data_IF_055503934024
#
_entry.id   IF_055503934024
#
_cell.length_a   1.000
_cell.length_b   1.000
_cell.length_c   1.000
_cell.angle_alpha   90.00
_cell.angle_beta   90.00
_cell.angle_gamma   90.00
#
_symmetry.space_group_name_H-M   'P 1'
#
loop_
_entity.id
_entity.type
_entity.pdbx_description
1 polymer ?
#
# COMPACT_ATOMS: atom_id res chain seq x y z
N UNK A 1 50.50 39.96 6.86
CA UNK A 1 49.37 40.08 8.02
C UNK A 1 48.96 38.13 8.65
N UNK A 2 49.46 38.00 9.66
CA UNK A 2 49.26 37.06 10.72
C UNK A 2 48.46 35.83 10.38
N UNK A 3 49.16 34.44 10.29
CA UNK A 3 48.99 33.04 10.71
C UNK A 3 47.68 32.75 11.52
N UNK A 4 47.25 31.82 11.07
CA UNK A 4 46.65 30.88 12.32
C UNK A 4 45.96 29.57 11.38
N UNK A 5 46.69 28.55 11.82
CA UNK A 5 47.24 27.25 11.28
C UNK A 5 46.52 26.34 12.82
N UNK A 6 45.82 27.20 13.33
CA UNK A 6 45.57 26.22 14.68
C UNK A 6 43.85 25.95 15.03
N UNK A 7 43.11 26.01 14.02
CA UNK A 7 41.55 25.60 14.52
C UNK A 7 41.54 23.88 14.26
N UNK A 8 42.27 23.19 13.48
CA UNK A 8 42.12 21.70 13.42
C UNK A 8 42.67 20.67 14.13
N UNK A 9 43.65 20.96 15.09
CA UNK A 9 44.01 20.34 16.48
C UNK A 9 43.14 20.52 17.81
N UNK A 10 42.50 21.42 18.15
CA UNK A 10 41.58 21.77 18.99
C UNK A 10 40.05 20.99 19.30
N UNK A 11 39.63 20.20 18.54
CA UNK A 11 38.54 19.59 18.25
C UNK A 11 39.01 17.92 17.88
N UNK A 12 40.29 17.84 18.21
CA UNK A 12 40.97 16.20 17.93
C UNK A 12 40.65 15.86 19.99
N UNK A 13 41.52 17.40 20.66
CA UNK A 13 41.73 17.04 22.12
C UNK A 13 40.58 16.81 22.93
N UNK A 14 39.50 17.28 22.88
CA UNK A 14 38.11 17.06 23.15
C UNK A 14 37.31 15.90 22.93
N UNK A 15 37.33 15.05 22.41
CA UNK A 15 36.81 13.87 22.14
C UNK A 15 37.75 13.08 22.87
N UNK A 16 38.97 13.06 23.33
CA UNK A 16 40.01 12.03 23.42
C UNK A 16 40.33 12.35 25.30
N UNK A 17 39.74 13.20 25.78
CA UNK A 17 39.53 13.68 27.53
C UNK A 17 38.27 13.24 27.85
N UNK A 18 37.22 12.94 26.93
CA UNK A 18 35.80 12.65 27.42
C UNK A 18 35.44 10.90 27.65
N UNK A 19 36.91 10.06 26.93
CA UNK A 19 36.99 8.23 27.30
C UNK A 19 37.43 8.34 28.39
N UNK A 20 38.36 8.75 29.26
CA UNK A 20 38.68 8.63 30.52
C UNK A 20 38.38 8.78 32.03
N UNK A 21 36.78 8.99 31.80
CA UNK A 21 36.08 9.52 32.97
C UNK A 21 34.70 8.47 32.88
N UNK A 22 34.77 7.66 32.78
CA UNK A 22 33.20 6.91 33.45
C UNK A 22 33.51 5.23 33.96
N UNK A 23 33.51 4.68 35.06
CA UNK A 23 34.27 3.49 35.35
C UNK A 23 33.98 2.57 34.79
N UNK A 24 34.39 1.03 35.17
CA UNK A 24 34.30 -0.08 34.50
C UNK A 24 33.17 -0.58 35.86
N UNK A 25 31.96 -1.45 35.30
CA UNK A 25 31.09 -2.21 36.16
C UNK A 25 30.38 -2.74 34.96
N UNK A 26 30.10 -4.22 34.51
CA UNK A 26 30.58 -5.43 34.66
C UNK A 26 29.70 -6.57 34.46
N UNK A 27 29.94 -7.52 33.32
CA UNK A 27 29.49 -8.72 33.07
C UNK A 27 28.41 -9.10 32.34
N UNK A 28 28.84 -9.33 30.70
CA UNK A 28 27.33 -10.10 30.38
C UNK A 28 28.36 -10.20 28.53
N UNK A 29 28.98 -11.09 28.51
CA UNK A 29 29.67 -11.43 27.43
C UNK A 29 28.51 -11.66 26.01
N UNK A 30 29.20 -11.47 24.87
CA UNK A 30 28.41 -11.67 23.65
C UNK A 30 29.18 -12.30 22.39
N UNK A 31 30.10 -13.15 22.63
CA UNK A 31 30.86 -13.56 21.54
C UNK A 31 30.77 -13.00 20.23
N UNK A 32 31.76 -12.79 19.57
CA UNK A 32 31.71 -12.84 18.21
C UNK A 32 32.25 -14.23 16.94
N UNK A 33 30.84 -14.38 16.39
CA UNK A 33 31.35 -15.27 15.37
C UNK A 33 31.16 -14.77 14.46
N UNK A 34 31.92 -15.07 13.55
CA UNK A 34 32.91 -14.95 12.38
C UNK A 34 31.39 -15.54 10.95
N UNK A 35 31.14 -15.43 10.45
CA UNK A 35 30.62 -15.81 9.02
C UNK A 35 31.29 -16.52 8.29
N UNK A 36 31.25 -17.96 8.72
CA UNK A 36 31.90 -18.90 8.03
C UNK A 36 30.75 -19.89 6.93
N UNK A 37 30.89 -19.39 6.11
CA UNK A 37 30.47 -20.04 4.23
C UNK A 37 30.48 -21.77 4.71
N UNK A 38 29.65 -22.47 5.09
CA UNK A 38 30.00 -24.11 5.61
C UNK A 38 28.68 -24.01 4.59
N UNK A 39 29.32 -24.78 3.65
CA UNK A 39 28.38 -25.93 2.23
C UNK A 39 28.39 -27.00 3.27
N UNK A 40 27.39 -27.19 3.18
CA UNK A 40 26.88 -28.89 2.98
C UNK A 40 25.29 -29.09 2.85
N UNK A 41 25.21 -30.28 2.23
CA UNK A 41 23.64 -30.29 2.52
C UNK A 41 23.45 -30.65 3.43
N UNK A 42 21.71 -30.44 4.16
CA UNK A 42 20.78 -31.62 4.75
C UNK A 42 19.36 -30.93 4.57
N UNK A 43 18.02 -32.08 3.86
CA UNK A 43 16.95 -31.53 3.49
C UNK A 43 16.04 -31.48 4.75
N UNK A 44 16.02 -30.38 5.72
CA UNK A 44 15.67 -29.80 6.66
C UNK A 44 14.49 -29.13 6.44
N UNK A 45 13.53 -29.14 6.44
CA UNK A 45 12.64 -28.50 5.99
C UNK A 45 12.19 -26.94 7.47
N UNK A 46 13.04 -26.31 7.28
CA UNK A 46 12.94 -25.42 8.45
C UNK A 46 11.82 -24.65 8.93
N UNK A 47 10.63 -25.50 9.80
CA UNK A 47 9.30 -24.75 10.03
C UNK A 47 9.63 -23.46 10.23
N UNK A 48 9.67 -22.08 9.18
CA UNK A 48 9.25 -20.90 9.68
C UNK A 48 8.24 -20.64 10.66
N UNK A 49 8.86 -20.91 12.21
CA UNK A 49 7.98 -20.44 13.31
C UNK A 49 7.39 -19.19 13.46
N UNK A 50 6.03 -18.75 13.22
CA UNK A 50 5.69 -17.45 12.84
C UNK A 50 4.94 -16.98 14.05
N UNK A 51 6.16 -16.35 14.81
CA UNK A 51 6.33 -15.62 16.15
C UNK A 51 4.88 -14.40 16.16
N UNK A 52 3.53 -15.12 16.83
CA UNK A 52 2.47 -14.48 16.78
C UNK A 52 2.65 -13.28 17.61
N UNK A 53 2.68 -11.91 16.91
CA UNK A 53 3.02 -10.17 17.19
C UNK A 53 1.18 -10.26 17.40
N UNK A 54 1.03 -10.04 18.73
CA UNK A 54 -0.07 -9.38 19.21
C UNK A 54 -0.07 -7.52 18.87
N UNK A 55 -1.07 -6.93 18.22
CA UNK A 55 -1.01 -5.41 18.74
C UNK A 55 -1.89 -5.35 19.64
N UNK A 56 -1.23 -4.48 20.60
CA UNK A 56 -2.06 -4.66 21.62
C UNK A 56 -2.41 -2.86 22.01
N UNK A 57 -3.61 -2.62 22.00
CA UNK A 57 -3.73 -1.62 21.40
C UNK A 57 -3.76 -0.89 23.24
N UNK A 58 -3.37 0.58 23.44
CA UNK A 58 -3.30 1.21 24.81
C UNK A 58 -4.96 1.36 24.74
N UNK A 59 -5.11 0.75 26.23
CA UNK A 59 -6.41 1.54 26.93
C UNK A 59 -6.40 3.16 27.16
N UNK A 60 -7.60 3.53 26.63
CA UNK A 60 -8.02 5.26 26.28
C UNK A 60 -7.90 5.54 25.25
N UNK A 61 -7.66 4.47 23.64
CA UNK A 61 -8.05 4.73 22.75
C UNK A 61 -6.40 5.16 22.29
N UNK A 62 -6.30 5.44 21.07
CA UNK A 62 -5.67 5.90 19.73
C UNK A 62 -5.69 7.01 18.66
N UNK A 63 -4.21 7.60 18.28
CA UNK A 63 -4.82 8.59 17.18
C UNK A 63 -4.43 7.99 16.11
N UNK A 64 -5.25 8.15 14.93
CA UNK A 64 -4.73 8.03 13.42
C UNK A 64 -4.46 9.24 12.97
N UNK A 65 -2.93 9.35 12.18
CA UNK A 65 -2.72 10.54 11.25
C UNK A 65 -2.06 10.19 10.51
N UNK A 66 -2.82 10.65 9.04
CA UNK A 66 -2.95 10.95 7.39
C UNK A 66 -2.24 12.15 6.97
N UNK A 67 -0.81 11.81 6.99
CA UNK A 67 -0.64 13.34 6.28
C UNK A 67 -0.32 13.12 4.64
N UNK A 68 -1.13 13.88 4.16
CA UNK A 68 -0.82 14.32 2.58
C UNK A 68 -0.49 15.04 2.38
N UNK A 69 0.69 15.00 1.72
CA UNK A 69 1.56 16.24 1.05
C UNK A 69 1.89 16.44 -0.40
N UNK A 70 1.60 17.86 -0.74
CA UNK A 70 1.70 17.98 -2.10
C UNK A 70 3.01 19.34 -2.58
N UNK A 71 3.88 19.21 -3.25
CA UNK A 71 4.97 19.89 -3.60
C UNK A 71 5.20 19.84 -4.68
N UNK A 72 4.83 21.31 -5.34
CA UNK A 72 5.05 21.24 -7.11
C UNK A 72 5.86 22.68 -7.48
N UNK A 73 7.09 22.52 -8.05
CA UNK A 73 7.59 24.21 -8.21
C UNK A 73 6.34 25.22 -9.33
N UNK A 74 6.11 26.14 -9.26
CA UNK A 74 5.52 27.05 -10.07
C UNK A 74 6.54 27.69 -10.83
N UNK A 75 6.90 27.77 -12.13
CA UNK A 75 7.72 28.96 -12.89
C UNK A 75 6.18 30.52 -12.76
N UNK A 76 6.54 31.31 -12.36
CA UNK A 76 5.81 32.58 -13.38
C UNK A 76 6.70 33.30 -14.20
N UNK A 77 6.15 34.62 -14.18
CA UNK A 77 6.93 35.14 -15.51
C UNK A 77 8.06 35.73 -14.60
N UNK A 78 8.65 35.70 -13.70
CA UNK A 78 9.69 36.09 -12.81
C UNK A 78 10.58 35.20 -13.31
N UNK A 79 11.73 35.61 -13.05
CA UNK A 79 13.13 34.73 -12.95
C UNK A 79 13.20 34.15 -11.63
N UNK A 80 12.47 33.99 -10.42
CA UNK A 80 12.96 33.84 -9.07
C UNK A 80 12.17 32.43 -9.08
N UNK A 81 12.53 31.19 -8.86
CA UNK A 81 11.43 29.76 -8.75
C UNK A 81 11.22 30.03 -7.50
N UNK A 82 9.96 29.79 -7.45
CA UNK A 82 9.13 29.96 -6.07
C UNK A 82 8.11 28.11 -6.46
N UNK A 83 8.16 27.73 -4.84
CA UNK A 83 7.51 26.44 -4.84
C UNK A 83 6.22 26.76 -3.92
N UNK A 84 5.17 25.31 -4.40
CA UNK A 84 3.95 25.63 -3.82
C UNK A 84 3.93 24.38 -3.24
N UNK A 85 3.77 24.97 -1.78
CA UNK A 85 3.69 23.27 -0.95
C UNK A 85 2.16 23.50 -0.02
N UNK A 86 1.43 22.49 0.07
CA UNK A 86 0.47 21.85 0.82
C UNK A 86 0.30 20.87 1.71
N UNK A 87 -0.09 20.64 2.94
CA UNK A 87 0.23 19.92 3.89
C UNK A 87 -1.66 19.10 3.94
N UNK A 88 -2.00 18.34 3.94
CA UNK A 88 -3.52 18.24 4.25
C UNK A 88 -3.17 17.37 5.93
N UNK A 89 -3.31 17.61 6.97
CA UNK A 89 -3.31 16.56 8.03
C UNK A 89 -4.64 16.08 8.85
N UNK A 90 -4.93 14.66 8.01
CA UNK A 90 -6.57 14.24 8.57
C UNK A 90 -5.99 13.38 10.09
N UNK A 91 -6.46 14.04 11.06
CA UNK A 91 -6.49 13.16 12.44
C UNK A 91 -7.40 12.91 12.72
N UNK A 92 -7.45 11.30 13.16
CA UNK A 92 -8.76 10.64 13.63
C UNK A 92 -8.43 10.27 15.76
N UNK A 93 -8.96 10.96 16.32
CA UNK A 93 -8.87 10.32 17.61
C UNK A 93 -10.14 9.49 17.98
N UNK A 94 -9.80 8.34 18.59
CA UNK A 94 -10.68 7.06 18.66
C UNK A 94 -10.44 6.93 20.28
N UNK A 95 -11.67 7.08 20.61
CA UNK A 95 -12.00 6.69 22.34
C UNK A 95 -12.26 5.07 21.97
N UNK A 96 -11.42 4.55 22.53
CA UNK A 96 -12.01 2.71 23.04
C UNK A 96 -12.20 2.85 24.04
N UNK A 97 -13.57 2.29 24.45
CA UNK A 97 -14.41 2.00 25.39
C UNK A 97 -13.33 0.97 26.12
N UNK A 98 -12.99 1.30 27.71
CA UNK A 98 -12.49 0.49 28.67
C UNK A 98 -12.97 -0.58 28.92
N UNK A 99 -14.63 -0.81 28.53
CA UNK A 99 -15.42 -1.90 28.72
C UNK A 99 -14.84 -2.51 27.06
N UNK A 100 -13.76 -3.86 27.49
CA UNK A 100 -14.05 -4.67 26.08
C UNK A 100 -15.04 -5.55 25.62
N UNK A 101 -15.66 -4.87 24.97
CA UNK A 101 -16.54 -6.12 23.66
C UNK A 101 -16.27 -6.81 22.83
N UNK A 102 -15.07 -7.37 23.66
CA UNK A 102 -14.51 -7.94 22.39
C UNK A 102 -15.83 -9.47 22.59
N UNK A 103 -16.13 -9.77 21.54
CA UNK A 103 -17.54 -11.15 21.83
C UNK A 103 -16.31 -11.78 22.80
N UNK A 104 -17.15 -12.68 23.59
CA UNK A 104 -16.26 -13.39 24.12
C UNK A 104 -15.23 -15.08 23.51
N UNK A 105 -14.31 -14.67 23.57
CA UNK A 105 -13.41 -15.12 22.78
C UNK A 105 -13.72 -16.66 22.26
N UNK A 106 -14.68 -16.78 21.37
CA UNK A 106 -15.42 -18.35 20.43
C UNK A 106 -13.58 -18.49 19.66
N UNK A 107 -13.28 -19.49 19.79
CA UNK A 107 -11.98 -19.97 19.26
C UNK A 107 -11.41 -19.09 18.01
N UNK A 108 -10.42 -18.40 18.27
CA UNK A 108 -9.51 -17.97 17.39
C UNK A 108 -9.89 -18.54 15.81
N UNK A 109 -9.96 -19.46 15.56
CA UNK A 109 -10.25 -20.03 14.40
C UNK A 109 -11.67 -19.96 13.97
N UNK A 110 -13.03 -19.67 14.88
CA UNK A 110 -13.89 -19.60 14.50
C UNK A 110 -13.78 -18.02 14.59
N UNK A 111 -13.06 -17.01 14.68
CA UNK A 111 -12.94 -15.89 14.36
C UNK A 111 -12.52 -15.66 12.88
N UNK A 112 -11.27 -16.27 12.41
CA UNK A 112 -10.98 -16.92 11.01
C UNK A 112 -11.85 -17.17 10.07
N UNK A 113 -12.72 -17.97 10.39
CA UNK A 113 -14.19 -18.36 9.74
C UNK A 113 -14.67 -17.57 8.84
N UNK A 114 -13.55 -17.08 7.84
CA UNK A 114 -13.76 -15.76 6.88
C UNK A 114 -15.63 -15.68 6.46
N UNK A 115 -16.21 -16.99 6.35
CA UNK A 115 -17.81 -17.02 5.83
C UNK A 115 -18.01 -15.69 6.14
N UNK A 116 -18.29 -15.07 7.50
CA UNK A 116 -19.08 -13.89 7.96
C UNK A 116 -18.42 -12.78 7.80
N UNK A 117 -17.01 -12.41 7.28
CA UNK A 117 -16.19 -11.57 7.05
C UNK A 117 -16.06 -10.96 5.55
N UNK A 118 -16.17 -11.70 4.24
CA UNK A 118 -16.33 -11.18 3.04
C UNK A 118 -17.52 -10.69 3.08
N UNK A 119 -18.11 -9.60 3.40
CA UNK A 119 -19.51 -8.82 2.95
C UNK A 119 -19.46 -9.12 1.29
N UNK A 120 -20.41 -9.90 0.63
CA UNK A 120 -20.45 -10.35 -0.87
C UNK A 120 -20.95 -8.94 -1.33
N UNK A 121 -21.21 -7.82 -0.99
CA UNK A 121 -21.48 -6.53 -1.18
C UNK A 121 -20.57 -5.49 -1.22
N UNK A 122 -19.40 -6.07 -0.49
CA UNK A 122 -18.86 -4.87 -0.58
C UNK A 122 -17.66 -4.81 -1.72
N UNK A 123 -17.56 -5.38 -3.17
CA UNK A 123 -16.72 -4.71 -4.38
C UNK A 123 -18.20 -4.27 -5.12
N UNK A 124 -19.74 -4.92 -4.81
CA UNK A 124 -20.78 -3.98 -5.69
C UNK A 124 -20.65 -2.61 -5.28
N UNK A 125 -20.65 -2.09 -3.78
CA UNK A 125 -20.28 -0.67 -3.04
C UNK A 125 -19.38 -0.06 -4.02
N UNK A 126 -18.21 -0.56 -3.97
CA UNK A 126 -16.88 0.01 -4.72
C UNK A 126 -17.19 0.38 -6.20
N UNK A 127 -17.70 -0.86 -7.07
CA UNK A 127 -17.90 -0.73 -8.71
C UNK A 127 -19.09 0.35 -8.48
N UNK A 128 -20.21 0.07 -7.67
CA UNK A 128 -21.26 1.76 -8.08
C UNK A 128 -21.16 2.72 -7.86
N UNK A 129 -19.60 2.89 -6.34
CA UNK A 129 -19.31 3.98 -6.65
C UNK A 129 -18.32 4.68 -7.74
N UNK A 130 -17.56 3.89 -8.60
CA UNK A 130 -16.66 4.01 -9.64
C UNK A 130 -17.88 4.10 -10.89
N UNK A 131 -19.06 3.64 -11.12
CA UNK A 131 -19.62 3.37 -12.22
C UNK A 131 -20.38 5.31 -12.09
N UNK A 132 -21.09 5.54 -10.72
CA UNK A 132 -21.35 6.96 -10.36
C UNK A 132 -19.95 8.08 -10.47
N UNK A 133 -19.02 7.89 -10.55
CA UNK A 133 -18.00 8.79 -10.49
C UNK A 133 -17.79 8.53 -12.43
N UNK A 134 -17.53 7.16 -12.92
CA UNK A 134 -17.70 7.56 -14.60
C UNK A 134 -18.81 8.03 -15.11
N UNK A 135 -19.52 7.98 -14.36
CA UNK A 135 -21.33 8.74 -14.61
C UNK A 135 -21.03 10.23 -14.87
N UNK A 136 -20.52 10.43 -13.84
CA UNK A 136 -20.11 12.60 -14.01
C UNK A 136 -19.00 12.52 -14.86
N UNK A 137 -17.95 11.55 -14.71
CA UNK A 137 -16.77 12.33 -15.94
C UNK A 137 -16.82 11.83 -17.48
N UNK A 138 -17.98 10.69 -17.65
CA UNK A 138 -18.44 10.83 -19.73
C UNK A 138 -19.47 11.14 -20.05
N UNK A 139 -20.62 11.65 -18.81
CA UNK A 139 -22.15 11.78 -19.20
C UNK A 139 -23.18 11.17 -19.03
N UNK A 140 -22.34 9.83 -19.92
CA UNK A 140 -23.35 8.75 -20.06
C UNK A 140 -23.68 7.81 -19.20
N UNK A 141 -24.65 6.86 -18.86
CA UNK A 141 -24.84 5.70 -17.89
C UNK A 141 -23.97 4.47 -18.61
N UNK A 142 -24.35 4.42 -19.38
CA UNK A 142 -24.01 2.96 -20.55
C UNK A 142 -22.43 2.89 -21.23
N UNK A 143 -22.39 4.19 -21.18
CA UNK A 143 -20.94 4.29 -21.56
C UNK A 143 -19.90 3.83 -20.16
N UNK A 144 -20.40 4.72 -18.83
CA UNK A 144 -19.88 4.08 -17.60
C UNK A 144 -19.31 2.97 -17.34
N UNK A 145 -20.21 2.42 -17.35
CA UNK A 145 -20.82 0.55 -17.31
C UNK A 145 -19.78 0.00 -17.78
N UNK A 146 -19.67 0.69 -19.58
CA UNK A 146 -18.56 -0.31 -20.31
C UNK A 146 -17.42 -0.18 -20.25
N UNK A 147 -17.50 1.18 -19.72
CA UNK A 147 -15.42 1.42 -19.25
C UNK A 147 -15.28 0.62 -17.94
N UNK A 148 -15.98 0.25 -16.93
CA UNK A 148 -15.56 -0.46 -15.94
C UNK A 148 -15.61 -1.91 -16.20
N UNK A 149 -16.86 -2.63 -17.13
CA UNK A 149 -16.67 -3.50 -17.68
C UNK A 149 -15.05 -3.67 -18.38
N UNK A 150 -14.84 -2.99 -19.52
CA UNK A 150 -13.20 -2.69 -19.83
C UNK A 150 -12.06 -3.00 -18.89
N UNK A 151 -12.30 -1.99 -17.88
CA UNK A 151 -11.11 -2.28 -16.67
C UNK A 151 -11.18 -3.46 -16.17
N UNK A 152 -12.04 -4.07 -15.68
CA UNK A 152 -11.94 -5.84 -15.33
C UNK A 152 -11.35 -6.34 -16.00
N UNK A 153 -11.95 -5.99 -17.43
CA UNK A 153 -11.23 -7.28 -18.16
C UNK A 153 -9.41 -6.93 -18.77
N UNK A 154 -9.31 -5.73 -18.72
CA UNK A 154 -7.67 -4.95 -18.98
C UNK A 154 -6.87 -5.77 -17.78
N UNK A 155 -7.93 -5.41 -16.76
CA UNK A 155 -6.82 -6.17 -15.33
C UNK A 155 -6.07 -7.72 -15.28
N UNK A 156 -7.69 -8.33 -15.71
CA UNK A 156 -7.41 -10.08 -16.00
C UNK A 156 -6.59 -9.85 -17.21
N UNK A 157 -6.58 -9.20 -18.10
CA UNK A 157 -5.60 -10.18 -19.19
C UNK A 157 -3.77 -9.17 -18.47
N UNK A 158 -3.59 -8.09 -17.94
CA UNK A 158 -2.32 -7.59 -17.90
C UNK A 158 -2.38 -7.54 -16.55
N UNK A 159 -2.20 -8.26 -15.17
CA UNK A 159 -2.36 -8.03 -13.77
C UNK A 159 -1.25 -7.40 -13.19
N UNK A 160 -1.45 -6.48 -12.20
CA UNK A 160 -0.61 -5.35 -11.96
C UNK A 160 0.54 -5.71 -10.61
N UNK A 161 0.79 -6.85 -10.78
CA UNK A 161 1.75 -7.37 -9.67
C UNK A 161 3.03 -6.97 -9.44
N UNK A 162 3.67 -5.91 -10.66
CA UNK A 162 4.62 -5.30 -10.24
C UNK A 162 4.98 -3.88 -10.25
N UNK A 163 3.33 -3.66 -10.20
CA UNK A 163 3.57 -1.47 -10.07
C UNK A 163 3.58 -1.65 -8.16
N UNK A 164 3.74 -2.01 -7.38
CA UNK A 164 4.06 -2.04 -6.27
C UNK A 164 2.41 -2.18 -5.36
N UNK A 165 2.38 -1.60 -3.98
CA UNK A 165 1.36 -1.88 -3.44
C UNK A 165 0.05 -1.26 -4.13
N UNK A 166 0.17 -0.42 -4.78
CA UNK A 166 -1.16 0.23 -5.54
C UNK A 166 -1.42 -0.67 -6.68
N UNK A 167 -0.18 -1.23 -7.53
CA UNK A 167 -0.07 -2.92 -8.35
C UNK A 167 -1.62 -3.78 -7.74
N UNK A 168 -1.39 -4.12 -6.60
CA UNK A 168 -1.97 -5.06 -6.02
C UNK A 168 -3.15 -4.90 -5.49
N UNK A 169 -2.94 -3.45 -5.02
CA UNK A 169 -4.33 -3.41 -4.74
C UNK A 169 -5.40 -2.82 -5.64
N UNK A 170 -5.13 -2.77 -7.00
CA UNK A 170 -6.39 -2.57 -8.10
C UNK A 170 -6.11 -3.73 -8.67
N UNK A 171 -5.30 -4.94 -8.61
CA UNK A 171 -5.90 -6.23 -9.06
C UNK A 171 -6.26 -6.55 -7.98
N UNK A 172 -6.80 -6.75 -6.56
CA UNK A 172 -7.55 -7.36 -6.24
C UNK A 172 -9.03 -6.16 -5.87
N UNK A 173 -8.87 -5.33 -6.24
CA UNK A 173 -10.46 -4.51 -6.72
C UNK A 173 -11.34 -4.78 -7.64
N UNK A 174 -9.77 -5.05 -9.05
CA UNK A 174 -10.56 -5.38 -10.22
C UNK A 174 -10.83 -6.87 -10.73
N UNK A 175 -10.54 -7.54 -9.68
CA UNK A 175 -10.51 -9.04 -9.75
C UNK A 175 -11.97 -9.67 -9.26
N UNK A 176 -12.99 -9.69 -9.97
CA UNK A 176 -14.03 -9.87 -9.15
C UNK A 176 -14.60 -11.46 -8.81
N UNK A 177 -14.66 -12.36 -7.69
CA UNK A 177 -14.67 -13.33 -7.98
C UNK A 177 -15.92 -14.11 -7.81
N UNK A 178 -16.36 -15.81 -8.08
CA UNK A 178 -17.91 -16.02 -7.89
C UNK A 178 -18.77 -16.08 -6.35
N UNK A 179 -17.94 -15.48 -5.13
CA UNK A 179 -18.62 -15.60 -3.96
C UNK A 179 -19.18 -14.16 -3.63
N UNK A 180 -19.10 -12.95 -4.96
CA UNK A 180 -19.52 -11.71 -4.95
C UNK A 180 -20.83 -11.48 -5.42
N UNK A 181 -21.02 -10.93 -4.60
CA UNK A 181 -22.83 -10.44 -5.03
C UNK A 181 -22.95 -9.29 -6.22
N UNK A 182 -22.04 -9.66 -7.26
CA UNK A 182 -22.20 -8.66 -8.85
C UNK A 182 -22.81 -9.28 -9.75
N UNK A 183 -23.10 -8.67 -10.69
CA UNK A 183 -23.78 -8.86 -11.83
C UNK A 183 -22.83 -9.80 -12.60
N UNK A 184 -23.12 -10.86 -13.04
CA UNK A 184 -22.30 -12.02 -14.30
C UNK A 184 -21.90 -11.80 -15.14
N UNK A 185 -22.39 -10.37 -15.72
CA UNK A 185 -21.27 -9.57 -16.61
C UNK A 185 -20.09 -9.11 -16.09
N UNK A 186 -19.78 -8.82 -14.75
CA UNK A 186 -18.14 -8.52 -14.35
C UNK A 186 -17.72 -9.93 -14.39
N UNK A 187 -18.25 -11.35 -13.85
CA UNK A 187 -17.32 -12.33 -13.90
C UNK A 187 -16.95 -12.67 -15.72
N UNK A 188 -18.33 -13.02 -16.40
CA UNK A 188 -17.76 -12.98 -17.79
C UNK A 188 -16.62 -11.79 -18.44
N UNK A 189 -16.44 -10.54 -18.06
CA UNK A 189 -15.36 -9.94 -18.55
C UNK A 189 -14.58 -10.01 -17.70
N UNK A 190 -14.41 -10.74 -16.36
CA UNK A 190 -12.57 -11.61 -15.98
C UNK A 190 -12.15 -12.59 -16.71
N UNK A 191 -13.49 -13.11 -17.27
CA UNK A 191 -12.92 -14.35 -17.77
C UNK A 191 -12.28 -14.05 -19.44
N UNK A 192 -13.21 -13.19 -19.96
CA UNK A 192 -12.42 -12.65 -21.10
C UNK A 192 -11.19 -12.16 -21.18
N UNK A 193 -10.45 -11.58 -19.85
CA UNK A 193 -9.62 -10.79 -20.02
C UNK A 193 -8.16 -12.37 -19.40
N UNK A 194 -8.71 -13.13 -18.74
CA UNK A 194 -8.07 -14.30 -18.62
C UNK A 194 -7.91 -15.45 -19.61
N UNK A 195 -8.69 -15.25 -20.66
CA UNK A 195 -8.16 -15.78 -21.89
C UNK A 195 -7.13 -15.32 -23.07
N UNK A 196 -7.21 -13.76 -22.71
CA UNK A 196 -6.44 -12.65 -23.51
C UNK A 196 -6.73 -12.47 -24.94
N UNK A 197 -8.24 -12.08 -24.94
CA UNK A 197 -9.49 -11.65 -25.86
C UNK A 197 -9.26 -10.24 -25.66
N UNK A 198 -9.00 -9.49 -26.75
CA UNK A 198 -9.20 -8.12 -26.74
C UNK A 198 -10.16 -6.95 -26.55
N UNK A 199 -9.63 -6.76 -25.01
CA UNK A 199 -10.91 -6.23 -24.42
C UNK A 199 -11.22 -4.77 -25.10
N UNK A 200 -10.43 -4.11 -25.79
CA UNK A 200 -10.96 -3.09 -26.43
C UNK A 200 -11.95 -3.26 -27.58
N UNK A 201 -11.85 -4.21 -28.27
CA UNK A 201 -12.65 -4.83 -29.24
C UNK A 201 -14.06 -5.06 -28.73
N UNK A 202 -14.21 -5.51 -27.95
CA UNK A 202 -15.13 -6.60 -26.68
C UNK A 202 -15.81 -5.16 -26.05
N UNK A 203 -15.55 -4.07 -25.80
CA UNK A 203 -15.92 -2.97 -25.07
C UNK A 203 -15.92 -1.81 -25.85
N UNK A 204 -16.17 -1.57 -26.87
CA UNK A 204 -16.09 -0.67 -27.70
C UNK A 204 -16.81 0.48 -27.69
N UNK A 205 -17.96 0.21 -26.63
CA UNK A 205 -18.78 1.57 -26.21
C UNK A 205 -17.54 2.20 -25.20
N UNK A 206 -16.68 1.92 -25.22
CA UNK A 206 -15.54 3.08 -23.97
C UNK A 206 -14.01 2.93 -25.05
N UNK A 207 -14.22 3.84 -25.93
CA UNK A 207 -12.74 4.09 -26.58
C UNK A 207 -11.60 4.34 -25.90
N UNK A 208 -10.31 4.83 -26.41
CA UNK A 208 -9.10 4.64 -25.66
C UNK A 208 -9.30 6.17 -24.94
N UNK A 209 -8.89 6.56 -23.53
CA UNK A 209 -8.97 7.55 -23.02
C UNK A 209 -10.00 7.93 -22.13
N UNK A 210 -11.18 7.04 -22.42
CA UNK A 210 -12.07 7.45 -21.36
C UNK A 210 -12.14 6.19 -20.20
N UNK A 211 -11.26 4.88 -20.46
CA UNK A 211 -10.98 4.22 -19.59
C UNK A 211 -10.40 4.71 -18.12
N UNK A 212 -10.94 4.04 -16.82
CA UNK A 212 -10.74 4.65 -15.81
C UNK A 212 -8.78 4.24 -15.68
N UNK A 213 -8.28 3.42 -15.96
CA UNK A 213 -6.63 3.12 -16.22
C UNK A 213 -6.51 3.64 -17.07
N UNK A 214 -6.70 4.02 -18.30
CA UNK A 214 -6.18 5.05 -19.49
C UNK A 214 -5.64 6.79 -19.12
N UNK A 215 -6.34 6.80 -18.06
CA UNK A 215 -5.83 7.93 -17.45
C UNK A 215 -4.56 7.94 -16.16
N UNK A 216 -4.25 6.92 -15.90
CA UNK A 216 -3.48 6.80 -14.89
C UNK A 216 -2.34 5.55 -15.79
N UNK A 217 -2.18 4.97 -16.34
CA UNK A 217 -1.49 4.02 -16.70
C UNK A 217 -1.19 3.84 -18.52
N UNK A 218 -0.23 3.86 -19.18
CA UNK A 218 -0.28 3.75 -20.59
C UNK A 218 -0.21 2.28 -21.06
N UNK A 219 -1.30 1.63 -21.61
CA UNK A 219 -1.05 0.63 -22.02
C UNK A 219 -0.15 -0.05 -23.39
N UNK A 220 1.18 -0.24 -23.25
CA UNK A 220 1.91 -0.67 -24.41
C UNK A 220 1.47 -1.13 -24.85
N UNK A 221 0.65 -0.91 -26.14
CA UNK A 221 -0.04 -1.94 -27.34
C UNK A 221 1.29 -2.77 -27.72
N UNK A 222 1.40 -4.13 -27.84
CA UNK A 222 2.18 -4.91 -28.31
C UNK A 222 1.48 -4.92 -29.81
#
# INVERSE_FOLDING_TARGET
>A
MFVLHGCRTYLIATLALSWLYLPSTGAGGVSDERFQLGATDDNSTVVLERAKRLINFPINGGVAKVLLGFLSPVRFHHPLPRSLNLGINLQANYAISPNIIFPHPESIFKNRNLAGYSDPHSRQRVYATLERWLKMALGTGRRARGCLLRTVCEVADTPLHHNGLVGELLDVIFTPQESDALSPKFLMARRYGANGVDCMRLYSACPLGMGLLDYVSRVLVK
#
